data_IF_090692146435
#
_entry.id   IF_090692146435
#
_cell.length_a   1.000
_cell.length_b   1.000
_cell.length_c   1.000
_cell.angle_alpha   90.00
_cell.angle_beta   90.00
_cell.angle_gamma   90.00
#
_symmetry.space_group_name_H-M   'P 1'
#
loop_
_entity.id
_entity.type
_entity.pdbx_description
1 polymer ?
#
# COMPACT_ATOMS: atom_id res chain seq x y z
N UNK A 1 0.97 -5.03 9.89
CA UNK A 1 0.05 -5.80 8.48
C UNK A 1 0.21 -5.17 7.17
N UNK A 2 -0.16 -5.96 6.02
CA UNK A 2 0.12 -5.21 4.46
C UNK A 2 -1.31 -5.44 4.30
N UNK A 3 -2.37 -3.88 5.24
CA UNK A 3 -3.48 -3.63 4.65
C UNK A 3 -3.54 -2.91 3.61
N UNK A 4 -2.74 -2.27 2.37
CA UNK A 4 -2.44 -1.84 1.38
C UNK A 4 -1.50 -2.11 0.27
N UNK A 5 -1.18 -3.51 0.41
CA UNK A 5 -0.77 -4.43 -0.60
C UNK A 5 0.36 -3.58 -1.31
N UNK A 6 1.53 -3.65 -0.41
CA UNK A 6 2.46 -2.69 -0.43
C UNK A 6 3.58 -2.76 -1.36
N UNK A 7 3.81 -3.75 -2.09
CA UNK A 7 4.64 -4.21 -3.11
C UNK A 7 3.57 -3.89 -4.64
N UNK A 8 2.71 -3.90 -4.27
CA UNK A 8 1.71 -3.45 -5.41
C UNK A 8 1.72 -1.85 -5.96
N UNK A 9 2.41 -0.82 -5.58
CA UNK A 9 2.20 0.53 -5.40
C UNK A 9 3.51 0.72 -6.24
N UNK A 10 3.31 2.56 -6.67
CA UNK A 10 4.05 2.77 -7.19
C UNK A 10 5.03 3.18 -6.23
N UNK A 11 4.90 3.64 -5.07
CA UNK A 11 5.34 4.02 -3.98
C UNK A 11 4.56 2.82 -2.95
N UNK A 12 5.54 1.78 -2.08
CA UNK A 12 5.05 1.36 -0.38
C UNK A 12 6.02 1.78 0.59
N UNK A 13 5.28 1.60 1.24
CA UNK A 13 5.82 2.47 2.36
C UNK A 13 5.60 1.41 4.01
N UNK A 14 6.45 1.09 4.64
CA UNK A 14 6.75 0.37 5.95
C UNK A 14 7.21 1.48 6.84
N UNK A 15 6.24 2.04 7.86
CA UNK A 15 6.49 2.76 8.95
C UNK A 15 7.09 1.48 9.97
N UNK A 16 8.14 2.20 10.81
CA UNK A 16 8.82 1.48 11.63
C UNK A 16 8.44 2.61 13.37
N UNK A 17 8.26 2.20 14.36
CA UNK A 17 7.95 3.14 15.70
C UNK A 17 8.81 2.40 16.36
N UNK A 18 8.83 3.28 17.89
CA UNK A 18 9.50 3.05 18.58
C UNK A 18 8.24 2.66 19.49
N UNK A 19 8.88 1.85 20.79
CA UNK A 19 7.81 1.38 21.86
C UNK A 19 6.70 2.30 22.50
N UNK A 20 7.24 3.35 22.50
CA UNK A 20 5.73 4.39 22.55
C UNK A 20 5.23 5.26 21.71
N UNK A 21 4.84 4.51 20.53
CA UNK A 21 4.21 4.62 19.12
C UNK A 21 4.46 5.69 18.55
N UNK A 22 5.79 6.37 18.53
CA UNK A 22 6.01 7.32 17.52
C UNK A 22 7.35 6.81 16.56
N UNK A 23 7.17 7.80 15.83
CA UNK A 23 7.55 6.99 14.40
C UNK A 23 9.05 7.06 14.73
N UNK A 24 9.99 6.45 13.84
CA UNK A 24 11.19 6.27 13.63
C UNK A 24 11.74 6.25 12.17
N UNK A 25 11.33 6.41 11.28
CA UNK A 25 11.84 6.20 10.10
C UNK A 25 10.74 5.46 9.33
N UNK A 26 11.10 4.74 7.90
CA UNK A 26 10.18 4.08 6.82
C UNK A 26 11.24 3.38 6.37
N UNK A 27 10.70 2.19 5.76
CA UNK A 27 11.27 1.48 4.65
C UNK A 27 10.32 2.01 2.99
N UNK A 28 11.17 1.88 1.88
CA UNK A 28 10.50 2.24 0.64
C UNK A 28 10.77 1.51 -0.12
N UNK A 29 9.45 1.01 -0.87
CA UNK A 29 9.62 0.33 -1.99
C UNK A 29 9.05 1.15 -3.12
N UNK A 30 9.52 0.85 -4.20
CA UNK A 30 9.32 1.56 -5.23
C UNK A 30 8.67 0.47 -7.29
N UNK A 31 7.86 0.60 -7.71
CA UNK A 31 7.89 0.89 -9.13
C UNK A 31 6.73 -0.59 -9.13
N UNK A 32 5.97 -1.21 -8.14
CA UNK A 32 4.81 -2.00 -8.15
C UNK A 32 3.57 -1.70 -8.89
N UNK A 33 3.03 -2.67 -9.48
CA UNK A 33 1.95 -2.45 -9.95
C UNK A 33 1.32 -3.07 -10.98
N UNK A 34 -0.36 -3.89 -10.62
CA UNK A 34 -0.63 -5.12 -11.00
C UNK A 34 -1.48 -5.45 -12.24
N UNK A 35 -1.59 -3.51 -12.79
CA UNK A 35 -2.69 -3.43 -13.99
C UNK A 35 -1.90 -4.09 -15.00
N UNK A 36 -2.57 -5.22 -15.82
CA UNK A 36 -2.14 -5.44 -16.98
C UNK A 36 -3.42 -4.74 -18.10
N UNK A 37 -3.27 -4.69 -19.32
CA UNK A 37 -4.05 -4.48 -20.31
C UNK A 37 -4.59 -5.50 -21.09
N UNK A 38 -5.60 -6.16 -20.95
CA UNK A 38 -5.67 -7.28 -22.35
C UNK A 38 -5.21 -7.25 -23.51
N UNK A 39 -4.67 -8.15 -24.14
CA UNK A 39 -3.99 -8.61 -25.41
C UNK A 39 -3.11 -7.63 -25.81
N UNK A 40 -2.35 -6.46 -24.55
CA UNK A 40 -1.03 -5.88 -24.96
C UNK A 40 -0.06 -5.90 -24.40
N UNK A 41 0.60 -6.69 -24.59
CA UNK A 41 1.99 -7.33 -24.14
C UNK A 41 3.07 -6.67 -23.74
N UNK A 42 3.23 -5.33 -24.06
CA UNK A 42 3.64 -4.51 -23.81
C UNK A 42 3.35 -3.80 -22.35
N UNK A 43 2.24 -4.25 -21.49
CA UNK A 43 1.46 -3.68 -20.59
C UNK A 43 2.11 -5.24 -19.43
N UNK A 44 2.53 -5.29 -17.87
CA UNK A 44 2.81 -6.24 -16.98
C UNK A 44 2.59 -6.15 -15.98
N UNK A 45 2.56 -7.31 -15.10
CA UNK A 45 2.34 -6.39 -13.87
C UNK A 45 3.54 -7.10 -13.15
N UNK A 46 4.10 -6.01 -11.73
CA UNK A 46 5.26 -5.73 -11.44
C UNK A 46 5.08 -5.86 -10.12
N UNK A 47 6.17 -6.35 -9.18
CA UNK A 47 6.06 -6.15 -7.66
C UNK A 47 7.43 -5.41 -7.41
N UNK A 48 7.34 -4.25 -6.86
CA UNK A 48 7.79 -3.33 -5.98
C UNK A 48 9.46 -3.84 -5.65
N UNK A 49 10.52 -2.90 -6.20
CA UNK A 49 11.45 -2.93 -5.78
C UNK A 49 11.86 -2.54 -4.49
N UNK A 50 13.02 -2.90 -3.68
CA UNK A 50 13.27 -1.95 -2.15
C UNK A 50 14.29 -1.18 -2.97
N UNK A 51 14.12 -0.02 -2.23
CA UNK A 51 14.68 1.40 -2.36
C UNK A 51 15.70 1.23 -1.27
N UNK A 52 14.80 1.49 -0.09
CA UNK A 52 16.35 2.22 0.96
C UNK A 52 14.89 2.47 2.09
N UNK A 53 15.95 2.06 3.78
CA UNK A 53 15.23 3.28 4.71
C UNK A 53 15.76 4.12 5.16
N UNK A 54 14.54 5.40 5.62
CA UNK A 54 14.76 7.03 5.65
C UNK A 54 14.55 6.58 7.33
N UNK A 55 15.04 8.02 8.15
CA UNK A 55 14.46 8.36 9.21
C UNK A 55 13.37 9.15 9.04
N UNK A 56 12.82 9.61 10.30
CA UNK A 56 11.69 10.16 10.12
C UNK A 56 11.44 11.58 9.41
N UNK A 57 12.76 12.54 9.39
CA UNK A 57 12.87 13.87 9.19
C UNK A 57 13.57 13.68 7.41
N UNK A 58 13.54 12.76 7.22
CA UNK A 58 14.15 12.60 5.60
C UNK A 58 12.51 11.95 4.70
N UNK A 59 11.81 11.70 5.21
CA UNK A 59 10.64 10.72 4.36
C UNK A 59 10.33 11.09 3.44
N UNK A 60 9.60 12.85 4.03
CA UNK A 60 9.13 13.81 3.26
C UNK A 60 9.97 14.02 1.86
N UNK A 61 11.15 14.86 1.75
CA UNK A 61 12.23 14.90 0.76
C UNK A 61 12.40 13.71 0.07
N UNK A 62 12.65 12.77 0.65
CA UNK A 62 12.47 11.05 -0.37
C UNK A 62 11.47 10.98 -1.19
N UNK A 63 10.03 11.11 -0.61
CA UNK A 63 8.97 10.92 -1.37
C UNK A 63 8.98 11.94 -2.70
N UNK A 64 9.46 13.19 -2.62
CA UNK A 64 9.32 13.95 -3.24
C UNK A 64 10.65 13.90 -4.58
N UNK A 65 11.74 13.42 -4.22
CA UNK A 65 12.77 13.09 -4.64
C UNK A 65 12.39 11.57 -5.40
N UNK A 66 11.85 10.74 -5.18
CA UNK A 66 11.33 9.38 -5.92
C UNK A 66 10.01 10.09 -6.93
N UNK A 67 9.33 10.93 -6.68
CA UNK A 67 8.30 11.32 -7.47
C UNK A 67 8.82 12.23 -8.80
N UNK A 68 10.01 13.71 -8.40
CA UNK A 68 10.67 13.85 -9.18
C UNK A 68 11.66 13.72 -10.46
N UNK A 69 11.96 12.30 -9.91
CA UNK A 69 12.76 11.29 -10.78
C UNK A 69 11.50 10.60 -12.17
N UNK A 70 10.67 10.08 -11.33
CA UNK A 70 9.14 9.68 -12.23
C UNK A 70 8.71 11.19 -13.49
N UNK A 71 9.13 12.61 -12.69
CA UNK A 71 8.34 13.53 -13.11
C UNK A 71 9.20 13.89 -14.76
N UNK A 72 10.72 13.84 -14.33
CA UNK A 72 11.88 13.91 -15.50
C UNK A 72 12.06 12.65 -16.14
N UNK A 73 12.26 11.53 -16.23
CA UNK A 73 12.60 10.55 -17.10
C UNK A 73 11.64 9.72 -17.04
N UNK A 74 10.22 10.05 -16.53
CA UNK A 74 9.15 8.52 -16.76
C UNK A 74 8.97 8.89 -18.14
N UNK A 75 8.35 7.89 -18.64
CA UNK A 75 7.22 8.20 -20.01
C UNK A 75 6.31 9.59 -20.29
N UNK A 76 6.26 10.58 -20.83
CA UNK A 76 5.39 11.82 -20.62
C UNK A 76 4.30 11.68 -22.22
N UNK A 77 4.71 10.64 -22.78
CA UNK A 77 3.95 10.59 -24.23
C UNK A 77 3.26 9.34 -24.46
N UNK A 78 3.29 8.30 -23.64
CA UNK A 78 2.76 7.23 -23.71
C UNK A 78 2.03 7.26 -22.26
N UNK A 79 0.42 7.61 -21.99
CA UNK A 79 -0.22 7.69 -21.26
C UNK A 79 -0.10 5.64 -20.43
N UNK A 80 0.21 4.79 -21.35
CA UNK A 80 -0.04 3.49 -21.25
C UNK A 80 1.31 3.50 -20.51
N UNK A 81 2.55 3.93 -20.36
CA UNK A 81 3.59 3.48 -20.02
C UNK A 81 4.13 4.57 -19.60
N UNK A 82 3.11 5.57 -18.63
CA UNK A 82 3.58 6.40 -17.83
C UNK A 82 3.91 6.59 -16.42
N UNK A 83 3.65 4.84 -15.97
CA UNK A 83 3.94 4.69 -14.19
C UNK A 83 5.37 4.23 -13.91
N UNK A 84 5.61 4.60 -13.19
CA UNK A 84 7.04 3.96 -12.35
C UNK A 84 7.71 2.95 -12.86
N UNK A 85 7.14 1.24 -12.72
CA UNK A 85 7.41 0.14 -12.88
C UNK A 85 8.13 -0.04 -14.60
N UNK A 86 7.52 0.70 -15.12
CA UNK A 86 8.07 1.39 -16.88
C UNK A 86 9.31 1.51 -16.40
N UNK A 87 9.45 2.49 -16.35
CA UNK A 87 10.95 3.33 -15.86
C UNK A 87 11.97 2.27 -15.38
N UNK A 88 11.50 1.79 -14.20
CA UNK A 88 12.49 0.55 -13.33
C UNK A 88 12.73 -0.20 -14.19
N UNK A 89 11.73 -0.85 -15.12
CA UNK A 89 11.99 -1.84 -16.04
C UNK A 89 13.10 -1.59 -16.92
N UNK A 90 12.93 -0.57 -17.60
CA UNK A 90 13.94 -0.10 -18.85
C UNK A 90 15.14 0.36 -18.25
N UNK A 91 15.26 1.03 -16.84
CA UNK A 91 16.91 1.51 -16.40
C UNK A 91 17.36 0.83 -15.04
N UNK A 92 16.04 -0.31 -14.74
CA UNK A 92 16.57 -0.81 -13.35
C UNK A 92 16.82 -0.12 -11.84
N UNK A 93 16.79 -0.72 -10.79
CA UNK A 93 16.67 0.03 -9.38
C UNK A 93 17.80 0.68 -9.30
N UNK A 94 19.56 0.47 -9.71
CA UNK A 94 20.37 0.85 -9.10
C UNK A 94 20.70 2.13 -10.59
N UNK A 95 20.50 1.92 -11.22
CA UNK A 95 19.99 3.62 -11.72
C UNK A 95 19.40 4.53 -11.19
N UNK A 96 18.45 4.46 -10.76
CA UNK A 96 17.13 4.92 -9.79
C UNK A 96 18.06 5.28 -8.59
N UNK A 97 18.58 4.54 -7.99
CA UNK A 97 19.44 4.69 -6.39
C UNK A 97 20.63 5.92 -6.85
N UNK A 98 20.90 5.52 -7.74
CA UNK A 98 21.75 6.82 -8.47
C UNK A 98 21.56 7.87 -8.73
N UNK A 99 20.46 8.33 -9.34
CA UNK A 99 19.43 9.46 -9.97
C UNK A 99 19.42 10.16 -8.90
N UNK A 100 18.63 9.27 -8.04
CA UNK A 100 18.13 9.94 -6.55
C UNK A 100 19.61 10.10 -5.77
N UNK A 101 20.36 9.65 -5.32
CA UNK A 101 21.66 10.31 -4.36
C UNK A 101 22.64 11.63 -5.60
N UNK A 102 22.84 11.03 -6.53
CA UNK A 102 23.01 12.47 -7.39
C UNK A 102 22.50 13.74 -7.46
N UNK A 103 21.31 13.59 -7.83
CA UNK A 103 20.32 15.00 -7.94
C UNK A 103 19.47 15.11 -7.37
N UNK A 104 18.80 14.63 -6.41
CA UNK A 104 17.54 14.79 -6.04
C UNK A 104 17.27 14.83 -4.60
N UNK A 105 17.82 13.19 -4.43
CA UNK A 105 17.49 13.17 -2.50
C UNK A 105 19.03 13.77 -2.07
N UNK A 106 20.39 13.74 -2.46
CA UNK A 106 21.78 14.26 -2.49
C UNK A 106 22.38 13.75 -1.06
N UNK A 107 21.67 12.57 -0.35
CA UNK A 107 21.93 11.52 0.64
C UNK A 107 22.26 10.63 0.59
N UNK A 108 23.10 9.65 1.11
CA UNK A 108 23.13 8.21 1.27
C UNK A 108 22.01 7.09 1.60
N UNK A 109 21.47 6.41 0.52
CA UNK A 109 20.50 5.55 0.86
C UNK A 109 21.42 4.55 1.59
N UNK A 110 20.17 4.45 3.20
CA UNK A 110 20.45 3.31 3.97
C UNK A 110 19.83 2.19 3.44
N UNK A 111 20.57 0.37 3.75
CA UNK A 111 19.65 -0.56 3.73
C UNK A 111 18.55 -0.75 4.51
N UNK A 112 17.59 -1.54 4.04
CA UNK A 112 15.92 -1.66 4.41
C UNK A 112 16.31 -2.38 6.15
N UNK A 113 15.64 -1.72 6.67
CA UNK A 113 15.51 -2.29 7.80
C UNK A 113 14.52 -3.77 7.94
N UNK A 114 15.33 -4.27 8.49
CA UNK A 114 14.37 -6.17 9.13
C UNK A 114 12.59 -5.51 9.74
N UNK A 115 12.09 -6.05 8.52
CA UNK A 115 10.32 -6.38 8.83
C UNK A 115 10.28 -7.64 9.31
N UNK A 116 8.86 -7.78 10.06
CA UNK A 116 8.30 -8.95 10.51
C UNK A 116 7.51 -9.20 9.38
N UNK A 117 7.74 -10.98 8.61
CA UNK A 117 7.44 -11.62 7.64
C UNK A 117 6.16 -11.21 7.89
N UNK A 118 5.58 -10.52 6.30
CA UNK A 118 4.01 -10.55 5.98
C UNK A 118 3.32 -11.97 6.43
N UNK A 119 2.33 -11.48 7.05
CA UNK A 119 1.01 -12.58 6.97
C UNK A 119 0.16 -12.15 6.13
N UNK A 120 -0.34 -12.99 5.70
CA UNK A 120 -1.62 -12.72 4.74
C UNK A 120 -2.57 -12.84 5.94
N UNK A 121 -3.29 -11.91 6.18
CA UNK A 121 -4.18 -11.85 7.51
C UNK A 121 -5.56 -11.97 6.60
N UNK A 122 -6.71 -13.15 7.05
CA UNK A 122 -7.86 -13.20 5.95
C UNK A 122 -8.62 -12.44 7.57
N UNK A 123 -9.02 -11.90 7.18
CA UNK A 123 -9.77 -11.10 7.78
C UNK A 123 -11.62 -11.43 8.31
N UNK A 124 -12.26 -12.06 7.31
CA UNK A 124 -12.97 -12.79 7.42
C UNK A 124 -13.61 -13.61 8.44
N UNK A 125 -14.96 -13.48 8.62
CA UNK A 125 -16.05 -13.95 10.03
C UNK A 125 -15.56 -13.26 11.37
N UNK A 126 -15.85 -13.59 12.48
CA UNK A 126 -15.53 -13.17 13.95
C UNK A 126 -13.97 -12.98 14.08
N UNK A 127 -14.09 -12.05 14.85
CA UNK A 127 -12.44 -11.52 15.29
C UNK A 127 -12.46 -10.90 16.52
N UNK A 128 -11.82 -10.95 17.42
CA UNK A 128 -10.63 -10.17 18.20
C UNK A 128 -10.71 -8.83 18.01
N UNK A 129 -11.22 -7.41 17.92
CA UNK A 129 -10.71 -6.03 17.65
C UNK A 129 -9.43 -5.64 18.57
N UNK A 130 -10.23 -5.69 19.83
CA UNK A 130 -9.39 -5.50 21.57
C UNK A 130 -10.05 -5.61 22.46
N UNK A 131 -9.89 -5.68 23.42
CA UNK A 131 -10.06 -5.98 24.24
C UNK A 131 -11.91 -6.26 24.79
N UNK A 132 -11.91 -5.10 24.00
CA UNK A 132 -13.89 -4.90 24.11
C UNK A 132 -14.29 -5.30 23.30
N UNK A 133 -13.96 -5.43 22.16
CA UNK A 133 -14.85 -5.14 21.16
C UNK A 133 -14.18 -6.64 20.16
N UNK A 134 -15.27 -6.73 19.01
CA UNK A 134 -14.71 -7.84 17.86
C UNK A 134 -15.23 -6.97 16.56
N UNK A 135 -14.96 -7.74 15.58
CA UNK A 135 -14.97 -6.93 14.05
C UNK A 135 -15.85 -8.10 13.46
N UNK A 136 -16.63 -8.34 12.37
CA UNK A 136 -16.73 -8.76 11.47
C UNK A 136 -16.77 -8.85 10.43
N UNK A 137 -16.00 -9.89 9.27
CA UNK A 137 -15.89 -9.72 8.37
C UNK A 137 -16.56 -10.61 6.99
N UNK A 138 -16.97 -9.39 6.69
CA UNK A 138 -18.39 -9.81 4.84
C UNK A 138 -17.78 -10.42 3.97
N UNK A 139 -17.56 -11.50 3.26
CA UNK A 139 -17.25 -11.58 2.16
C UNK A 139 -18.52 -10.79 1.11
N UNK A 140 -17.83 -10.17 0.25
CA UNK A 140 -18.12 -9.43 -0.96
C UNK A 140 -17.83 -9.66 -2.39
N UNK A 141 -18.68 -10.39 -3.31
CA UNK A 141 -18.79 -11.30 -4.42
C UNK A 141 -18.11 -9.97 -5.51
N UNK A 142 -16.97 -9.78 -5.77
CA UNK A 142 -16.27 -9.18 -6.67
C UNK A 142 -16.20 -7.62 -6.24
N UNK A 143 -16.41 -7.22 -4.68
CA UNK A 143 -16.26 -6.14 -4.03
C UNK A 143 -17.88 -5.39 -4.01
N UNK A 144 -18.66 -6.47 -4.42
CA UNK A 144 -20.22 -5.34 -4.79
C UNK A 144 -20.92 -5.80 -3.74
N UNK A 145 -21.57 -4.67 -3.21
CA UNK A 145 -22.52 -4.48 -2.46
C UNK A 145 -23.70 -3.75 -3.06
N UNK A 146 -24.73 -4.47 -3.09
CA UNK A 146 -26.18 -4.03 -3.82
C UNK A 146 -27.53 -4.55 -3.17
N UNK A 147 -28.93 -3.59 -3.51
CA UNK A 147 -29.94 -4.28 -3.47
C UNK A 147 -30.03 -4.53 -1.72
N UNK A 148 -30.72 -5.81 -1.59
CA UNK A 148 -31.10 -6.27 0.04
C UNK A 148 -30.12 -6.03 0.44
N UNK A 149 -28.88 -6.65 0.41
CA UNK A 149 -27.67 -6.77 1.19
C UNK A 149 -26.99 -5.43 2.05
N UNK A 150 -27.27 -4.21 0.95
CA UNK A 150 -27.04 -2.87 0.82
C UNK A 150 -27.71 -2.28 2.08
N UNK A 151 -29.16 -2.60 1.80
CA UNK A 151 -29.85 -1.99 2.50
C UNK A 151 -29.99 -2.44 4.04
N UNK A 152 -29.65 -3.61 3.84
CA UNK A 152 -29.79 -4.98 5.31
C UNK A 152 -28.27 -4.04 6.12
N UNK A 153 -27.09 -4.16 5.81
CA UNK A 153 -26.11 -3.68 5.99
C UNK A 153 -26.04 -1.78 6.71
N UNK A 154 -26.90 -1.17 5.92
CA UNK A 154 -27.09 -0.51 6.51
C UNK A 154 -28.04 0.04 8.14
N UNK A 155 -28.42 -1.33 7.85
CA UNK A 155 -29.78 -1.04 9.09
C UNK A 155 -29.04 -1.41 10.15
N UNK A 156 -27.89 -2.74 10.03
CA UNK A 156 -27.46 -2.91 11.24
C UNK A 156 -26.60 -1.89 11.60
N UNK A 157 -26.03 -0.98 10.43
CA UNK A 157 -24.32 0.19 10.86
C UNK A 157 -25.25 1.19 11.67
N UNK A 158 -26.85 1.79 10.96
CA UNK A 158 -27.54 2.87 11.91
C UNK A 158 -27.77 2.04 13.06
N UNK A 159 -28.13 1.28 13.22
CA UNK A 159 -28.75 0.06 14.43
C UNK A 159 -28.03 0.66 16.15
N UNK A 160 -26.56 -0.41 15.37
CA UNK A 160 -25.76 -0.56 16.38
C UNK A 160 -24.53 0.33 16.58
N UNK A 161 -24.54 1.34 16.01
CA UNK A 161 -23.63 2.40 15.39
C UNK A 161 -21.94 1.92 15.03
N UNK A 162 -22.09 0.79 14.34
CA UNK A 162 -20.87 -0.06 13.74
C UNK A 162 -20.09 1.46 12.92
N UNK A 163 -18.80 0.24 12.90
CA UNK A 163 -17.90 1.22 12.14
C UNK A 163 -17.82 0.66 10.98
N UNK A 164 -17.21 1.02 9.78
CA UNK A 164 -17.29 0.46 8.54
C UNK A 164 -15.48 0.73 7.76
N UNK A 165 -15.05 -0.55 7.79
CA UNK A 165 -13.89 -0.62 7.22
C UNK A 165 -13.73 -1.27 5.74
N UNK A 166 -12.96 -0.97 4.58
CA UNK A 166 -12.89 -1.90 3.47
C UNK A 166 -11.61 -2.79 3.45
N UNK A 167 -11.69 -3.48 3.03
CA UNK A 167 -10.22 -4.68 3.18
C UNK A 167 -9.82 -4.13 1.42
N UNK A 168 -7.91 -5.25 1.41
CA UNK A 168 -7.69 -5.17 -0.06
C UNK A 168 -8.07 -5.85 -0.71
N UNK A 169 -9.08 -6.71 0.01
CA UNK A 169 -9.50 -7.99 -1.01
C UNK A 169 -10.82 -7.53 -1.33
N UNK A 170 -11.18 -6.36 -0.91
CA UNK A 170 -12.56 -5.69 -1.74
C UNK A 170 -13.66 -6.03 -0.22
N UNK A 171 -13.38 -6.75 0.60
CA UNK A 171 -14.52 -7.10 1.68
C UNK A 171 -15.02 -6.40 2.76
N UNK A 172 -15.78 -6.11 3.32
CA UNK A 172 -16.30 -5.45 4.52
C UNK A 172 -16.12 -5.77 5.92
N UNK A 173 -15.92 -5.19 6.67
CA UNK A 173 -15.63 -5.62 8.23
C UNK A 173 -16.34 -4.49 8.79
N UNK A 174 -17.44 -4.60 9.77
CA UNK A 174 -17.98 -4.21 10.58
C UNK A 174 -17.63 -4.51 12.06
N UNK A 175 -17.15 -3.20 12.42
CA UNK A 175 -16.47 -2.97 13.90
C UNK A 175 -16.99 -2.18 14.67
N UNK A 176 -15.96 -2.58 15.86
CA UNK A 176 -16.46 -1.73 17.68
C UNK A 176 -18.30 -3.03 17.61
N UNK A 177 -18.11 -3.83 17.37
CA UNK A 177 -19.32 -4.93 18.06
C UNK A 177 -18.85 -5.03 19.71
N UNK A 178 -20.01 -4.86 20.51
CA UNK A 178 -19.33 -5.00 21.79
C UNK A 178 -19.38 -6.56 21.61
N UNK A 179 -18.43 -7.00 22.82
CA UNK A 179 -18.45 -8.27 23.27
C UNK A 179 -19.58 -9.10 24.30
N UNK A 180 -20.11 -9.88 24.30
CA UNK A 180 -21.63 -10.42 24.35
C UNK A 180 -21.35 -10.73 26.05
#
# INVERSE_FOLDING_TARGET
>A
DNSVDLLTNDIGIVAFTNKSGNLEGCNFYIGGGMGRTHNNEETFARIADPLAYVEEEDIYELIQSIVAVQRDYGDRKSRKNARMKYLLQERGIDWFKKILIDKYFKKELKPLRNEPKNKLIDYLGWQNQNKDYYFVGLPLMSGRLMGEKKSTIRKLVEKYKLDIRLTPNQDLLLCNILAP
#
